data_IF_949689799806
#
_entry.id   IF_949689799806
#
_cell.length_a   1.000
_cell.length_b   1.000
_cell.length_c   1.000
_cell.angle_alpha   90.00
_cell.angle_beta   90.00
_cell.angle_gamma   90.00
#
_symmetry.space_group_name_H-M   'P 1'
#
loop_
_entity.id
_entity.type
_entity.pdbx_description
1 polymer ?
#
# COMPACT_ATOMS: atom_id res chain seq x y z
N UNK A 1 8.95 25.04 17.71
CA UNK A 1 7.83 24.08 17.92
C UNK A 1 6.56 23.61 17.11
N UNK A 2 7.45 22.46 16.34
CA UNK A 2 6.53 22.14 15.51
C UNK A 2 5.59 21.68 15.70
N UNK A 3 3.85 21.72 15.29
CA UNK A 3 2.66 21.12 15.48
C UNK A 3 3.09 19.53 15.23
N UNK A 4 2.64 18.84 16.58
CA UNK A 4 2.67 17.48 16.04
C UNK A 4 1.46 17.37 14.98
N UNK A 5 1.28 16.64 14.12
CA UNK A 5 0.29 16.58 13.07
C UNK A 5 0.18 15.47 13.55
N UNK A 6 -1.74 15.66 13.99
CA UNK A 6 -2.56 14.21 14.98
C UNK A 6 -2.52 13.49 13.94
N UNK A 7 -3.03 12.21 14.32
CA UNK A 7 -3.25 11.02 14.15
C UNK A 7 -4.03 10.74 12.98
N UNK A 8 -5.42 11.79 13.03
CA UNK A 8 -6.38 11.77 12.35
C UNK A 8 -5.69 12.39 10.45
N UNK A 9 -5.13 13.76 11.15
CA UNK A 9 -4.64 14.42 9.57
C UNK A 9 -3.47 13.46 9.31
N UNK A 10 -2.69 12.69 9.56
CA UNK A 10 -2.21 11.79 8.90
C UNK A 10 -3.08 10.28 8.11
N UNK A 11 -4.02 10.33 9.00
CA UNK A 11 -4.76 9.39 7.90
C UNK A 11 -5.55 9.93 6.98
N UNK A 12 -5.54 10.91 7.25
CA UNK A 12 -6.54 12.10 5.61
C UNK A 12 -5.44 12.07 4.70
N UNK A 13 -4.05 12.44 5.29
CA UNK A 13 -3.07 12.46 4.22
C UNK A 13 -2.68 11.00 3.37
N UNK A 14 -2.87 10.08 3.87
CA UNK A 14 -2.86 8.49 3.48
C UNK A 14 -4.11 8.89 2.85
N UNK A 15 -5.33 8.61 2.89
CA UNK A 15 -6.60 8.47 2.55
C UNK A 15 -6.14 9.59 0.74
N UNK A 16 -5.34 10.84 0.90
CA UNK A 16 -5.49 11.53 -0.26
C UNK A 16 -4.43 10.94 -1.26
N UNK A 17 -3.38 10.48 -0.44
CA UNK A 17 -2.31 9.96 -1.41
C UNK A 17 -2.54 8.42 -2.32
N UNK A 18 -3.76 7.64 -1.39
CA UNK A 18 -4.44 6.25 -1.95
C UNK A 18 -4.87 7.02 -3.10
N UNK A 19 -6.04 7.78 -2.89
CA UNK A 19 -6.92 8.26 -3.81
C UNK A 19 -6.22 9.02 -4.66
N UNK A 20 -5.33 9.98 -4.53
CA UNK A 20 -4.25 10.28 -6.29
C UNK A 20 -3.72 9.04 -6.66
N UNK A 21 -3.13 8.13 -6.35
CA UNK A 21 -2.46 6.71 -6.78
C UNK A 21 -3.81 6.46 -7.67
N UNK A 22 -5.03 6.22 -6.83
CA UNK A 22 -5.86 5.66 -7.98
C UNK A 22 -6.24 6.54 -9.38
N UNK A 23 -6.49 7.61 -8.89
CA UNK A 23 -6.75 8.85 -10.14
C UNK A 23 -5.00 8.32 -11.16
N UNK A 24 -4.08 8.22 -10.78
CA UNK A 24 -2.50 7.75 -11.43
C UNK A 24 -2.87 6.69 -12.56
N UNK A 25 -3.87 5.97 -11.58
CA UNK A 25 -3.90 4.03 -12.43
C UNK A 25 -5.02 4.01 -13.17
N UNK A 26 -6.27 4.57 -12.82
CA UNK A 26 -7.30 4.97 -13.83
C UNK A 26 -7.11 4.70 -15.41
N UNK A 27 -7.79 3.71 -16.03
CA UNK A 27 -7.71 3.58 -17.20
C UNK A 27 -6.57 3.35 -17.75
N UNK A 28 -5.37 2.72 -17.21
CA UNK A 28 -4.07 1.97 -17.80
C UNK A 28 -4.77 0.75 -18.28
N UNK A 29 -3.99 0.32 -19.03
CA UNK A 29 -3.34 -1.13 -19.40
C UNK A 29 -2.90 -1.72 -18.56
N UNK A 30 -3.93 -2.83 -17.76
CA UNK A 30 -3.36 -3.64 -16.84
C UNK A 30 -2.02 -4.79 -17.79
N UNK A 31 -1.88 -5.37 -18.64
CA UNK A 31 -0.95 -6.20 -19.11
C UNK A 31 0.37 -5.21 -19.00
N UNK A 32 0.39 -3.80 -19.34
CA UNK A 32 1.78 -3.06 -19.14
C UNK A 32 1.54 -2.83 -17.72
N UNK A 33 0.72 -2.96 -16.74
CA UNK A 33 1.04 -2.22 -15.34
C UNK A 33 1.41 -3.52 -14.74
N UNK A 34 1.14 -4.30 -15.02
CA UNK A 34 1.82 -5.99 -14.69
C UNK A 34 3.01 -6.44 -15.26
N UNK A 35 3.61 -5.47 -16.10
CA UNK A 35 4.96 -6.24 -16.65
C UNK A 35 6.20 -5.52 -15.99
N UNK A 36 7.35 -6.10 -15.74
CA UNK A 36 8.15 -5.65 -14.79
C UNK A 36 9.40 -5.34 -16.19
N UNK A 37 9.67 -3.81 -15.41
CA UNK A 37 10.85 -2.94 -16.58
C UNK A 37 11.94 -4.22 -16.91
N UNK A 38 12.95 -4.07 -17.78
CA UNK A 38 14.06 -4.71 -18.27
C UNK A 38 15.29 -4.81 -16.97
N UNK A 39 15.38 -3.82 -16.06
CA UNK A 39 16.33 -3.41 -15.00
C UNK A 39 16.29 -4.69 -13.95
N UNK A 40 14.72 -5.51 -14.11
CA UNK A 40 14.66 -6.29 -12.99
C UNK A 40 14.23 -5.80 -11.61
N UNK A 41 13.07 -4.01 -11.20
CA UNK A 41 12.91 -3.68 -10.55
C UNK A 41 11.07 -3.93 -10.81
N UNK A 42 10.62 -3.83 -9.93
CA UNK A 42 9.25 -4.33 -9.54
C UNK A 42 8.41 -3.19 -10.28
N UNK A 43 7.21 -4.07 -10.90
CA UNK A 43 6.24 -3.59 -11.58
C UNK A 43 5.29 -2.66 -11.14
N UNK A 44 4.92 -2.00 -11.67
CA UNK A 44 4.00 -0.90 -11.67
C UNK A 44 2.55 -1.74 -10.03
N UNK A 45 1.96 -2.84 -10.81
CA UNK A 45 1.47 -3.91 -10.02
C UNK A 45 1.89 -4.77 -8.57
N UNK A 46 3.00 -4.70 -8.56
CA UNK A 46 3.91 -5.29 -7.35
C UNK A 46 3.98 -3.88 -6.63
N UNK A 47 4.21 -2.76 -7.14
CA UNK A 47 4.49 -2.05 -5.79
C UNK A 47 3.38 -1.62 -5.08
N UNK A 48 1.75 -2.09 -6.02
CA UNK A 48 0.52 -1.84 -5.30
C UNK A 48 0.65 -2.89 -4.58
N UNK A 49 1.01 -3.70 -5.01
CA UNK A 49 0.40 -5.39 -4.10
C UNK A 49 1.63 -5.02 -2.97
N UNK A 50 2.60 -4.66 -2.92
CA UNK A 50 3.33 -4.06 -1.48
C UNK A 50 2.73 -3.22 -1.08
N UNK A 51 2.06 -2.15 -1.32
CA UNK A 51 1.60 -1.12 -0.74
C UNK A 51 0.29 -1.73 -0.15
N UNK A 52 -0.45 -2.70 -0.28
CA UNK A 52 -1.15 -2.87 0.42
C UNK A 52 -0.73 -3.96 1.71
N UNK A 53 0.59 -5.09 1.53
CA UNK A 53 1.12 -5.47 2.62
C UNK A 53 1.65 -4.19 3.40
N UNK A 54 2.16 -3.78 3.12
CA UNK A 54 2.79 -2.70 4.02
C UNK A 54 2.23 -1.57 4.99
N UNK A 55 0.96 -1.51 4.64
CA UNK A 55 -0.25 -1.06 5.10
C UNK A 55 -0.77 -2.18 6.29
N UNK A 56 -0.90 -3.65 5.98
CA UNK A 56 -1.60 -4.82 6.71
C UNK A 56 -0.08 -4.89 7.76
N UNK A 57 0.92 -4.56 7.37
CA UNK A 57 2.18 -4.72 8.56
C UNK A 57 2.43 -3.81 9.21
N UNK A 58 2.24 -2.33 8.85
CA UNK A 58 2.64 -1.06 9.52
C UNK A 58 1.06 -0.96 10.35
N UNK A 59 0.18 -0.62 10.09
CA UNK A 59 -1.16 -0.66 10.98
C UNK A 59 -2.12 -1.29 11.07
N UNK A 60 -2.03 -2.51 11.08
CA UNK A 60 -2.43 -3.96 10.95
C UNK A 60 -2.83 -4.27 12.74
N UNK A 61 -1.81 -4.03 13.47
CA UNK A 61 -2.43 -4.25 14.96
C UNK A 61 -3.34 -2.84 15.29
N UNK A 62 -3.85 -1.92 14.44
CA UNK A 62 -5.08 -1.12 15.03
C UNK A 62 -6.36 -2.00 14.15
N UNK A 63 -6.52 -2.92 13.88
CA UNK A 63 -7.59 -3.59 13.73
C UNK A 63 -8.03 -4.23 14.91
N UNK A 64 -9.30 -4.09 14.41
CA UNK A 64 -10.57 -4.66 15.58
C UNK A 64 -10.10 -6.57 15.40
N UNK A 65 -9.94 -7.34 16.40
CA UNK A 65 -9.59 -8.42 16.00
C UNK A 65 -8.29 -8.98 15.79
N UNK A 66 -7.23 -7.70 15.66
CA UNK A 66 -6.05 -8.26 15.24
C UNK A 66 -5.72 -7.90 13.62
N UNK A 67 -4.41 -8.38 13.54
CA UNK A 67 -3.48 -7.92 12.12
C UNK A 67 -4.60 -9.36 11.49
N UNK A 68 -5.29 -8.66 9.97
CA UNK A 68 -5.30 -10.11 8.86
C UNK A 68 -4.72 -9.54 7.39
N UNK A 69 -4.59 -10.13 6.94
CA UNK A 69 -3.29 -10.30 5.88
C UNK A 69 -4.09 -10.82 4.60
N UNK A 70 -3.89 -9.69 3.59
CA UNK A 70 -4.73 -10.38 2.40
C UNK A 70 -3.76 -10.81 1.69
N UNK A 71 -4.64 -12.10 0.91
CA UNK A 71 -3.55 -12.85 -0.46
C UNK A 71 -3.62 -11.84 -1.57
N UNK A 72 -4.09 -10.89 -1.89
CA UNK A 72 -3.46 -10.11 -2.78
C UNK A 72 -2.20 -9.01 -2.49
N UNK A 73 -1.73 -8.92 -1.30
CA UNK A 73 -0.39 -8.36 -0.73
C UNK A 73 0.63 -8.70 -1.29
N UNK A 74 1.90 -8.45 -0.87
CA UNK A 74 3.27 -8.96 -1.93
C UNK A 74 3.98 -7.99 -0.77
N UNK A 75 5.19 -9.48 0.24
CA UNK A 75 5.84 -9.03 1.29
C UNK A 75 7.28 -9.03 0.19
N UNK A 76 8.14 -8.19 1.11
CA UNK A 76 9.18 -8.16 0.36
C UNK A 76 10.68 -9.28 -0.01
N UNK A 77 10.96 -9.55 -0.80
CA UNK A 77 11.77 -10.92 -1.12
C UNK A 77 12.04 -11.50 0.65
N UNK A 78 12.72 -10.92 1.17
CA UNK A 78 13.09 -11.45 2.47
C UNK A 78 12.22 -11.92 3.60
N UNK A 79 11.07 -11.51 3.25
CA UNK A 79 10.26 -12.27 3.91
C UNK A 79 8.78 -13.07 4.08
N UNK A 80 8.98 -13.55 2.13
CA UNK A 80 7.86 -14.62 2.32
C UNK A 80 7.67 -15.83 2.19
N UNK A 81 9.09 -16.40 3.13
CA UNK A 81 9.44 -17.40 4.27
C UNK A 81 8.27 -17.65 5.59
N UNK A 82 8.08 -16.63 5.90
CA UNK A 82 6.86 -16.96 7.06
C UNK A 82 6.11 -17.19 7.14
N UNK A 83 5.44 -18.22 7.88
CA UNK A 83 4.20 -19.01 7.95
C UNK A 83 3.02 -17.92 8.16
N UNK A 84 3.29 -17.33 8.47
CA UNK A 84 2.17 -16.33 8.63
C UNK A 84 1.72 -15.00 7.39
N UNK A 85 2.84 -15.32 6.41
CA UNK A 85 2.75 -14.78 5.24
C UNK A 85 2.25 -15.79 4.41
N UNK A 86 2.01 -16.95 4.36
CA UNK A 86 1.91 -18.23 3.35
C UNK A 86 0.37 -18.05 2.33
N UNK A 87 -0.55 -16.79 3.20
CA UNK A 87 -1.71 -16.61 2.68
C UNK A 87 -2.00 -15.81 1.18
N UNK A 88 -0.37 -15.37 1.65
CA UNK A 88 -0.03 -14.43 0.32
C UNK A 88 1.11 -15.17 -1.12
N UNK A 89 1.30 -16.35 -0.82
CA UNK A 89 1.72 -17.51 -1.43
C UNK A 89 1.09 -17.94 -2.88
N UNK A 90 -0.16 -17.78 -2.38
CA UNK A 90 -1.22 -18.01 -3.97
C UNK A 90 -1.01 -17.50 -5.36
N UNK A 91 -1.84 -17.40 -5.96
CA UNK A 91 -1.35 -17.24 -7.52
C UNK A 91 -1.79 -15.09 -7.57
N UNK A 92 -0.33 -14.71 -8.03
CA UNK A 92 -1.12 -13.21 -8.23
C UNK A 92 -2.36 -12.95 -8.88
N UNK A 93 -3.06 -11.72 -8.19
CA UNK A 93 -3.81 -10.73 -9.17
C UNK A 93 -3.19 -10.04 -10.40
N UNK A 94 -4.03 -10.08 -11.48
CA UNK A 94 -3.00 -9.32 -12.71
C UNK A 94 -3.78 -7.81 -12.48
N UNK A 95 -5.22 -7.81 -11.85
CA UNK A 95 -5.86 -6.64 -11.60
C UNK A 95 -4.98 -5.60 -10.67
N UNK A 96 -4.83 -4.80 -11.29
CA UNK A 96 -4.60 -3.24 -9.93
C UNK A 96 -6.05 -2.71 -9.36
N UNK A 97 -7.19 -2.54 -10.13
CA UNK A 97 -8.17 -2.69 -9.60
C UNK A 97 -8.63 -3.04 -7.92
N UNK A 98 -8.45 -4.39 -8.03
CA UNK A 98 -8.89 -5.71 -7.59
C UNK A 98 -7.94 -5.34 -6.23
N UNK A 99 -6.61 -5.03 -6.27
CA UNK A 99 -5.29 -4.42 -5.45
C UNK A 99 -6.08 -3.02 -4.34
N UNK A 100 -6.18 -2.23 -5.40
CA UNK A 100 -6.97 -0.73 -4.84
C UNK A 100 -8.05 -1.12 -3.93
N UNK A 101 -9.07 -2.16 -4.35
CA UNK A 101 -10.45 -2.22 -3.55
C UNK A 101 -10.04 -3.29 -2.28
N UNK A 102 -9.02 -3.75 -2.61
CA UNK A 102 -8.73 -4.56 -0.84
C UNK A 102 -7.90 -4.08 -0.26
N UNK A 103 -7.31 -2.90 -0.38
CA UNK A 103 -6.05 -1.55 0.51
C UNK A 103 -7.40 -1.00 0.65
N UNK A 104 -8.36 -0.31 -0.44
CA UNK A 104 -9.76 0.33 0.59
C UNK A 104 -10.47 -0.40 2.21
N UNK A 105 -10.92 -1.61 1.54
CA UNK A 105 -10.98 -2.15 2.97
C UNK A 105 -10.18 -2.69 3.94
N UNK A 106 -8.78 -3.03 3.95
CA UNK A 106 -8.15 -2.62 4.83
C UNK A 106 -7.76 -1.82 5.49
N UNK A 107 -7.96 -0.66 4.73
CA UNK A 107 -7.90 0.72 5.28
C UNK A 107 -9.05 1.33 5.96
N UNK A 108 -10.37 0.61 5.83
CA UNK A 108 -11.50 1.31 6.66
C UNK A 108 -11.70 0.20 8.01
N UNK A 109 -10.97 -0.98 7.74
CA UNK A 109 -11.01 -1.75 8.98
C UNK A 109 -9.76 -1.42 10.58
N UNK A 110 -9.03 -0.20 10.13
CA UNK A 110 -7.77 0.06 11.28
C UNK A 110 -8.28 1.40 11.34
N UNK A 111 -9.43 1.85 10.85
CA UNK A 111 -9.70 3.67 11.37
C UNK A 111 -10.36 3.78 12.72
N UNK A 112 -11.18 3.22 13.27
CA UNK A 112 -12.11 3.15 14.74
C UNK A 112 -10.64 2.74 15.83
N UNK A 113 -9.71 1.98 15.56
CA UNK A 113 -8.74 1.70 16.29
C UNK A 113 -7.98 2.53 16.09
N UNK A 114 -7.29 3.56 14.79
CA UNK A 114 -6.47 5.12 14.96
C UNK A 114 -7.32 6.18 15.85
N UNK A 115 -8.62 6.26 15.94
CA UNK A 115 -9.02 7.40 16.38
C UNK A 115 -9.06 7.28 17.96
N UNK A 116 -8.99 6.11 18.63
CA UNK A 116 -8.78 5.50 19.81
C UNK A 116 -7.39 5.60 20.45
N UNK A 117 -6.63 5.54 19.98
CA UNK A 117 -5.07 5.54 20.37
C UNK A 117 -4.58 7.01 20.66
N UNK A 118 -4.17 6.71 22.08
CA UNK A 118 -3.87 8.11 22.67
C UNK A 118 -2.48 8.72 22.46
N UNK A 119 -1.80 8.43 21.64
CA UNK A 119 -0.27 8.18 20.93
C UNK A 119 0.83 7.79 20.48
N UNK A 120 0.24 6.28 20.05
CA UNK A 120 0.91 5.41 19.39
C UNK A 120 0.57 5.73 17.77
N UNK A 121 -0.36 6.01 17.33
CA UNK A 121 -0.30 5.55 16.05
C UNK A 121 0.30 7.00 15.41
N UNK A 122 0.37 8.51 15.54
CA UNK A 122 0.85 9.33 15.14
C UNK A 122 2.41 9.09 13.85
N UNK A 123 3.07 8.40 15.49
CA UNK A 123 4.52 7.72 14.69
C UNK A 123 4.90 7.02 13.69
N UNK A 124 3.82 6.12 13.84
CA UNK A 124 3.54 4.68 12.91
C UNK A 124 3.18 4.95 11.46
N UNK A 125 1.87 6.18 11.60
CA UNK A 125 0.79 6.09 10.33
C UNK A 125 2.32 7.18 9.66
N UNK A 126 2.63 8.30 10.02
CA UNK A 126 3.81 9.43 9.38
C UNK A 126 4.62 8.43 9.03
N UNK A 127 5.66 7.63 9.22
CA UNK A 127 6.07 6.29 8.79
C UNK A 127 5.38 5.61 7.78
N UNK A 128 4.21 5.27 7.76
CA UNK A 128 3.53 4.81 6.45
C UNK A 128 3.26 5.70 5.41
N UNK A 129 2.87 6.60 5.61
CA UNK A 129 2.97 7.99 4.89
C UNK A 129 3.83 8.08 3.94
N UNK A 130 5.22 8.03 4.36
CA UNK A 130 6.48 8.32 3.91
C UNK A 130 6.67 7.32 2.89
N UNK A 131 6.26 5.88 3.79
CA UNK A 131 6.86 4.74 2.79
C UNK A 131 5.76 4.56 1.60
N UNK A 132 4.47 5.38 2.01
CA UNK A 132 3.43 5.42 0.62
C UNK A 132 3.90 6.66 -0.52
N UNK A 133 4.27 7.16 -0.26
CA UNK A 133 5.19 8.09 -1.11
C UNK A 133 6.07 7.93 -1.61
N UNK A 134 7.18 7.04 -1.18
CA UNK A 134 7.97 6.87 -1.85
C UNK A 134 7.73 6.24 -3.24
N UNK A 135 6.84 5.04 -2.79
CA UNK A 135 6.57 4.02 -3.90
C UNK A 135 5.81 4.81 -4.79
N UNK A 136 4.79 5.76 -4.57
CA UNK A 136 4.44 6.41 -5.54
C UNK A 136 4.84 7.25 -6.39
N UNK A 137 6.08 7.84 -6.05
CA UNK A 137 7.16 7.98 -6.89
C UNK A 137 8.03 7.51 -7.82
N UNK A 138 8.17 6.38 -7.51
CA UNK A 138 8.67 4.51 -8.42
C UNK A 138 7.53 4.72 -9.20
N UNK A 139 5.85 4.30 -8.85
CA UNK A 139 5.13 4.35 -9.23
C UNK A 139 4.66 5.14 -10.87
N UNK A 140 4.89 6.71 -10.60
CA UNK A 140 4.63 7.18 -11.40
C UNK A 140 6.10 7.77 -12.43
N UNK A 141 6.93 6.80 -12.22
CA UNK A 141 8.39 7.29 -12.86
C UNK A 141 8.50 5.77 -13.86
N UNK A 142 8.07 4.58 -13.37
CA UNK A 142 7.58 3.68 -14.17
C UNK A 142 6.34 4.49 -15.45
N UNK A 143 5.73 4.68 -14.45
CA UNK A 143 4.05 5.38 -15.46
C UNK A 143 4.51 6.29 -16.83
N UNK A 144 5.80 7.02 -16.66
CA UNK A 144 6.58 8.27 -17.56
C UNK A 144 6.91 7.48 -18.53
N UNK A 145 7.91 6.32 -18.16
CA UNK A 145 8.82 6.19 -18.79
C UNK A 145 8.40 5.03 -19.67
N UNK A 146 7.06 4.51 -19.94
CA UNK A 146 6.35 3.63 -20.86
C UNK A 146 5.65 4.64 -22.00
N UNK A 147 5.66 5.82 -21.72
CA UNK A 147 4.98 6.72 -22.64
C UNK A 147 6.13 7.51 -23.56
N UNK A 148 6.89 7.05 -23.68
CA UNK A 148 8.23 7.62 -24.37
C UNK A 148 8.41 6.72 -25.54
N UNK A 149 8.25 5.57 -25.73
CA UNK A 149 8.30 4.19 -26.49
C UNK A 149 7.59 4.12 -28.17
#
# INVERSE_FOLDING_TARGET
>A
MGEETGPVTLLTEIETEQSRLRGLLSGRDEAFMAERPPNGTWSVLENVRHLLFAEQSHLGRFRAGGREWSPLGLPPTGMQGQRQLQVMAGTPTASVAEVMDAWVVAHASIRAGIEGDAGGAAKVLDRHLRHLRAHIKVIERLLRNAGSG
#
